data_IF_288266025008
#
_entry.id   IF_288266025008
#
_cell.length_a   1.000
_cell.length_b   1.000
_cell.length_c   1.000
_cell.angle_alpha   90.00
_cell.angle_beta   90.00
_cell.angle_gamma   90.00
#
_symmetry.space_group_name_H-M   'P 1'
#
loop_
_entity.id
_entity.type
_entity.pdbx_description
1 polymer ?
#
# COMPACT_ATOMS: atom_id res chain seq x y z
N UNK A 1 0.49 10.29 1.45
CA UNK A 1 1.34 9.53 1.82
C UNK A 1 2.67 9.64 1.22
N UNK A 2 3.89 10.70 1.53
CA UNK A 2 4.93 11.02 1.04
C UNK A 2 5.91 11.23 2.58
N UNK A 3 5.09 11.20 3.85
CA UNK A 3 5.44 11.88 5.04
C UNK A 3 5.78 10.10 6.07
N UNK A 4 7.38 9.81 5.89
CA UNK A 4 7.81 8.34 6.59
C UNK A 4 6.92 8.63 7.83
N UNK A 5 7.45 10.09 8.27
CA UNK A 5 7.01 10.03 10.60
C UNK A 5 5.61 10.00 10.29
N UNK A 6 4.62 10.55 9.75
CA UNK A 6 3.02 9.97 9.17
C UNK A 6 2.63 8.82 9.62
N UNK A 7 3.45 8.02 8.44
CA UNK A 7 2.71 6.83 8.39
C UNK A 7 3.55 5.99 10.14
N UNK A 8 4.44 6.23 10.18
CA UNK A 8 5.20 5.64 11.63
C UNK A 8 4.50 5.95 13.06
N UNK A 9 3.87 7.50 13.19
CA UNK A 9 2.93 8.17 13.76
C UNK A 9 1.72 6.98 13.76
N UNK A 10 0.93 7.29 12.49
CA UNK A 10 0.00 6.10 12.74
C UNK A 10 0.17 5.24 12.90
N UNK A 11 1.19 4.18 12.21
CA UNK A 11 1.39 2.58 12.83
C UNK A 11 1.60 2.43 14.20
N UNK A 12 2.25 3.45 14.98
CA UNK A 12 1.78 3.00 16.67
C UNK A 12 0.69 3.30 16.92
N UNK A 13 0.00 4.49 16.59
CA UNK A 13 -1.26 5.13 17.48
C UNK A 13 -1.73 3.68 17.15
N UNK A 14 -2.28 3.08 15.71
CA UNK A 14 -3.14 1.94 15.53
C UNK A 14 -2.31 0.44 16.47
N UNK A 15 -0.96 0.56 16.52
CA UNK A 15 -0.60 -0.68 17.03
C UNK A 15 -0.92 -0.37 18.86
N UNK A 16 -1.16 0.82 19.36
CA UNK A 16 -1.75 0.97 20.90
C UNK A 16 -3.25 0.92 20.78
N UNK A 17 -4.41 0.93 19.73
CA UNK A 17 -5.48 0.49 19.74
C UNK A 17 -5.64 -0.93 19.69
N UNK A 18 -4.68 -1.58 18.70
CA UNK A 18 -5.03 -3.03 18.61
C UNK A 18 -4.56 -3.71 20.41
N UNK A 19 -4.11 -2.62 20.74
CA UNK A 19 -3.64 -3.86 22.64
C UNK A 19 -4.91 -3.20 23.18
N UNK A 20 -5.78 -2.69 22.83
CA UNK A 20 -7.26 -1.83 23.33
C UNK A 20 -6.80 -0.93 24.14
N UNK A 21 -5.00 -0.25 24.30
CA UNK A 21 -4.48 1.35 24.84
C UNK A 21 -5.08 2.59 24.42
N UNK A 22 -5.49 3.22 25.22
CA UNK A 22 -5.73 4.56 24.51
C UNK A 22 -4.59 5.70 24.08
N UNK A 23 -4.51 5.84 23.00
CA UNK A 23 -3.06 6.57 22.32
C UNK A 23 -2.99 8.09 23.01
N UNK A 24 -1.13 7.91 22.95
CA UNK A 24 -1.20 9.51 23.67
C UNK A 24 -0.99 10.39 22.69
N UNK A 25 -2.19 11.17 21.93
CA UNK A 25 -1.69 11.93 20.53
C UNK A 25 -0.88 13.56 21.56
N UNK A 26 -0.66 13.43 22.76
CA UNK A 26 -0.38 14.80 23.22
C UNK A 26 1.28 15.56 22.46
N UNK A 27 1.84 14.84 22.27
CA UNK A 27 3.29 14.46 22.01
C UNK A 27 3.37 14.80 20.36
N UNK A 28 2.33 14.69 19.51
CA UNK A 28 2.24 14.98 17.98
C UNK A 28 1.98 16.48 17.37
N UNK A 29 2.81 16.60 16.46
CA UNK A 29 2.74 17.84 15.88
C UNK A 29 1.30 17.96 15.46
N UNK A 30 0.82 18.95 14.98
CA UNK A 30 -0.53 19.68 14.60
C UNK A 30 -1.05 18.71 13.47
N UNK A 31 -0.31 18.58 12.11
CA UNK A 31 -0.70 18.60 11.31
C UNK A 31 -0.07 16.53 11.17
N UNK A 32 0.07 15.89 12.26
CA UNK A 32 0.24 14.43 12.56
C UNK A 32 -0.98 14.14 12.94
N UNK A 33 -1.29 15.10 14.48
CA UNK A 33 -2.43 14.57 14.82
C UNK A 33 -3.99 14.74 13.97
N UNK A 34 -4.00 15.80 13.38
CA UNK A 34 -4.50 16.09 12.16
C UNK A 34 -5.04 14.97 11.27
N UNK A 35 -4.26 14.13 10.87
CA UNK A 35 -4.40 13.05 10.20
C UNK A 35 -4.20 12.03 10.28
N UNK A 36 -4.06 12.06 11.69
CA UNK A 36 -4.29 10.53 12.47
C UNK A 36 -5.86 10.67 13.13
N UNK A 37 -6.29 11.86 13.46
CA UNK A 37 -7.87 11.87 14.17
C UNK A 37 -8.63 11.46 12.83
N UNK A 38 -8.29 12.28 11.75
CA UNK A 38 -9.18 12.07 10.71
C UNK A 38 -9.41 10.58 9.87
N UNK A 39 -8.33 9.98 10.38
CA UNK A 39 -8.11 8.18 9.88
C UNK A 39 -9.11 7.70 10.79
N UNK A 40 -8.89 8.06 12.44
CA UNK A 40 -9.79 7.40 13.15
C UNK A 40 -11.10 7.75 13.07
N UNK A 41 -11.31 9.14 12.54
CA UNK A 41 -12.65 9.44 12.42
C UNK A 41 -13.74 8.76 11.15
N UNK A 42 -12.74 7.93 10.38
CA UNK A 42 -13.22 7.62 8.92
C UNK A 42 -13.39 6.11 9.59
N UNK A 43 -12.50 5.24 10.47
CA UNK A 43 -13.06 3.83 10.96
C UNK A 43 -14.31 4.25 12.13
N UNK A 44 -14.27 5.16 12.73
CA UNK A 44 -15.39 5.40 13.41
C UNK A 44 -17.14 6.01 12.76
N UNK A 45 -16.82 6.43 11.17
CA UNK A 45 -17.46 6.63 10.36
C UNK A 45 -18.49 5.18 9.68
N UNK A 46 -17.47 3.83 9.52
CA UNK A 46 -18.06 3.08 9.39
C UNK A 46 -18.78 1.94 9.97
N UNK A 47 -18.65 1.97 11.36
CA UNK A 47 -19.18 1.34 12.39
C UNK A 47 -20.42 1.71 12.91
N UNK A 48 -21.41 1.15 12.96
CA UNK A 48 -22.43 1.39 13.59
C UNK A 48 -22.17 1.68 15.20
N UNK A 49 -23.18 2.09 16.35
CA UNK A 49 -22.71 2.53 17.25
C UNK A 49 -22.50 1.43 18.85
N UNK A 50 -22.94 -0.08 18.01
CA UNK A 50 -22.75 -1.11 18.87
C UNK A 50 -22.02 -1.84 17.90
N UNK A 51 -21.18 -1.97 17.41
CA UNK A 51 -20.66 -3.08 16.52
C UNK A 51 -19.07 -2.95 16.57
N UNK A 52 -18.07 -3.25 18.06
CA UNK A 52 -17.61 -3.38 18.73
C UNK A 52 -16.48 -3.82 17.93
N UNK A 53 -16.55 -5.25 17.43
CA UNK A 53 -15.67 -6.10 17.12
C UNK A 53 -15.92 -6.18 15.35
N UNK A 54 -16.81 -5.04 14.68
CA UNK A 54 -16.67 -4.70 13.48
C UNK A 54 -15.55 -3.50 13.49
N UNK A 55 -15.64 -2.78 14.74
CA UNK A 55 -14.75 -1.67 14.92
C UNK A 55 -12.81 -1.96 14.77
N UNK A 56 -13.13 -3.09 15.95
CA UNK A 56 -11.61 -4.37 16.06
C UNK A 56 -11.31 -4.62 14.96
N UNK A 57 -12.05 -4.85 13.90
CA UNK A 57 -11.38 -5.80 12.90
C UNK A 57 -10.91 -5.15 11.64
N UNK A 58 -11.75 -3.66 11.83
CA UNK A 58 -11.41 -2.55 10.73
C UNK A 58 -10.12 -2.38 10.95
N UNK A 59 -9.92 -1.56 12.26
CA UNK A 59 -8.25 -1.10 13.54
C UNK A 59 -7.70 -2.17 12.86
N UNK A 60 -7.34 -3.27 12.92
CA UNK A 60 -6.62 -4.51 12.96
C UNK A 60 -6.25 -4.39 10.85
N UNK A 61 -7.28 -4.67 10.30
CA UNK A 61 -7.17 -4.14 8.56
C UNK A 61 -6.54 -3.00 8.20
N UNK A 62 -6.78 -1.69 8.79
CA UNK A 62 -5.98 -0.39 8.45
C UNK A 62 -4.64 -0.60 9.27
N UNK A 63 -4.32 -1.45 10.47
CA UNK A 63 -2.82 -1.62 11.35
C UNK A 63 -2.03 -2.14 10.11
N UNK A 64 -2.59 -3.69 9.68
CA UNK A 64 -1.98 -4.54 8.97
C UNK A 64 -1.13 -3.70 7.67
N UNK A 65 -2.42 -2.66 6.89
CA UNK A 65 -2.17 -2.07 5.75
C UNK A 65 -0.97 -1.14 6.02
N UNK A 66 -1.02 -0.18 7.18
CA UNK A 66 -0.17 1.08 8.16
C UNK A 66 1.08 0.42 8.14
N UNK A 67 1.63 -0.52 9.01
CA UNK A 67 2.29 -1.51 9.32
C UNK A 67 3.01 -2.11 8.10
N UNK A 68 2.31 -2.51 6.99
CA UNK A 68 3.00 -2.53 5.42
C UNK A 68 4.15 -1.66 5.15
N UNK A 69 3.24 -0.52 5.10
CA UNK A 69 3.51 0.60 4.30
C UNK A 69 4.78 1.12 5.47
N UNK A 70 5.36 1.09 6.56
CA UNK A 70 5.94 1.28 7.42
C UNK A 70 7.39 0.72 7.04
N UNK A 71 6.94 -0.57 7.16
CA UNK A 71 7.79 -1.56 6.78
C UNK A 71 8.65 -1.81 5.40
N UNK A 72 8.11 -0.46 4.05
CA UNK A 72 8.77 -0.24 2.88
C UNK A 72 10.09 0.36 3.27
N UNK A 73 10.94 0.49 2.18
CA UNK A 73 12.08 1.66 2.14
C UNK A 73 11.43 2.90 1.69
N UNK A 74 12.04 4.00 2.14
CA UNK A 74 11.56 5.59 2.39
C UNK A 74 11.05 5.87 1.01
N UNK A 75 12.27 5.51 -0.12
CA UNK A 75 12.04 5.51 -1.62
C UNK A 75 10.82 4.97 -2.13
N UNK A 76 10.61 4.03 -1.63
CA UNK A 76 9.37 3.30 -2.34
C UNK A 76 8.08 3.84 -1.71
N UNK A 77 8.21 3.99 -0.23
CA UNK A 77 7.22 4.87 -0.02
C UNK A 77 6.53 6.38 -0.49
N UNK A 78 7.76 7.18 -0.69
CA UNK A 78 7.46 8.37 -1.46
C UNK A 78 7.23 7.90 -3.05
N UNK A 79 7.73 7.05 -3.94
CA UNK A 79 7.10 6.66 -5.02
C UNK A 79 5.14 6.25 -4.92
N UNK A 80 5.26 5.25 -3.88
CA UNK A 80 4.10 5.11 -3.49
C UNK A 80 2.71 6.12 -3.13
N UNK A 81 3.49 7.11 -2.98
CA UNK A 81 2.39 8.65 -2.82
C UNK A 81 1.64 8.84 -4.26
N UNK A 82 2.88 8.71 -5.41
CA UNK A 82 2.70 9.31 -6.58
C UNK A 82 1.70 7.86 -7.18
N UNK A 83 1.65 6.61 -7.27
CA UNK A 83 0.72 6.01 -7.37
C UNK A 83 -0.45 5.44 -6.25
N UNK A 84 -1.18 6.53 -6.17
CA UNK A 84 -2.50 6.43 -5.34
C UNK A 84 -3.96 7.05 -6.06
N UNK A 85 -3.21 6.73 -7.63
CA UNK A 85 -4.42 7.07 -8.29
C UNK A 85 -5.14 5.57 -8.82
N UNK A 86 -6.80 5.70 -9.23
CA UNK A 86 -7.15 4.36 -9.22
C UNK A 86 -6.78 3.54 -10.56
N UNK A 87 -6.86 3.99 -11.85
CA UNK A 87 -6.47 2.79 -12.64
C UNK A 87 -4.68 2.59 -12.42
N UNK A 88 -4.21 3.05 -11.54
CA UNK A 88 -2.67 2.57 -11.47
C UNK A 88 -2.93 2.13 -10.04
N UNK A 89 -3.77 1.97 -9.08
CA UNK A 89 -3.69 0.83 -7.87
C UNK A 89 -4.25 -0.19 -8.70
N UNK A 90 -5.25 -0.02 -9.61
CA UNK A 90 -5.68 -1.37 -10.58
C UNK A 90 -4.69 -2.29 -11.27
N UNK A 91 -3.58 -1.58 -11.75
CA UNK A 91 -2.56 -2.09 -12.38
C UNK A 91 -1.43 -2.64 -11.63
N UNK A 92 -1.23 -1.77 -10.17
CA UNK A 92 -0.52 -2.46 -9.39
C UNK A 92 -0.99 -3.79 -8.85
N UNK A 93 -2.21 -3.54 -8.41
CA UNK A 93 -3.07 -4.57 -7.94
C UNK A 93 -3.16 -6.60 -9.03
N UNK A 94 -2.84 -5.96 -10.23
CA UNK A 94 -2.68 -6.95 -11.04
C UNK A 94 -1.42 -7.40 -10.89
N UNK A 95 -0.39 -6.60 -11.46
CA UNK A 95 1.06 -7.01 -10.92
C UNK A 95 1.36 -8.08 -10.29
N UNK A 96 1.26 -7.04 -8.57
CA UNK A 96 1.42 -7.68 -7.20
C UNK A 96 0.69 -9.36 -7.09
N UNK A 97 -0.35 -9.32 -7.58
CA UNK A 97 -1.23 -10.71 -7.70
C UNK A 97 -0.18 -11.48 -8.79
N UNK A 98 -0.15 -10.87 -9.89
CA UNK A 98 0.56 -12.14 -11.53
C UNK A 98 2.16 -12.12 -10.37
N UNK A 99 2.88 -11.33 -9.29
CA UNK A 99 4.56 -11.50 -9.16
C UNK A 99 3.86 -12.69 -8.06
N UNK A 100 2.81 -12.68 -7.17
CA UNK A 100 2.50 -13.56 -6.27
C UNK A 100 2.69 -15.57 -6.66
N UNK A 101 1.70 -15.38 -8.05
CA UNK A 101 1.18 -16.83 -8.72
C UNK A 101 2.45 -17.69 -8.90
N UNK A 102 3.81 -16.24 -9.05
CA UNK A 102 5.39 -17.17 -9.72
C UNK A 102 5.28 -17.67 -10.82
N UNK A 103 3.95 -17.44 -11.88
CA UNK A 103 3.74 -17.87 -13.14
C UNK A 103 4.51 -18.12 -14.26
N UNK A 104 5.86 -17.08 -14.49
CA UNK A 104 6.90 -16.72 -15.33
C UNK A 104 5.81 -16.05 -16.50
N UNK A 105 4.95 -16.05 -16.37
CA UNK A 105 4.34 -16.02 -17.99
C UNK A 105 4.07 -13.77 -18.00
N UNK A 106 3.78 -13.54 -19.07
CA UNK A 106 3.74 -12.55 -19.04
C UNK A 106 2.21 -11.99 -18.94
N UNK A 107 2.33 -10.20 -18.72
CA UNK A 107 0.70 -10.06 -18.78
C UNK A 107 0.56 -9.16 -20.32
N UNK A 108 -0.25 -8.69 -21.00
CA UNK A 108 -0.57 -8.12 -21.88
C UNK A 108 -1.17 -6.75 -21.49
N UNK A 109 -0.48 -6.10 -21.82
CA UNK A 109 -1.08 -4.36 -21.97
C UNK A 109 -2.55 -4.03 -22.86
N UNK A 110 -2.69 -5.31 -23.69
CA UNK A 110 -4.14 -4.75 -23.82
C UNK A 110 -5.52 -5.11 -22.99
N UNK A 111 -4.95 -5.40 -21.92
CA UNK A 111 -6.02 -5.79 -20.58
C UNK A 111 -6.06 -4.69 -19.82
N UNK A 112 -7.63 -3.84 -19.83
CA UNK A 112 -8.65 -2.87 -19.56
C UNK A 112 -7.16 -2.29 -18.49
N UNK A 113 -6.99 -3.31 -17.57
CA UNK A 113 -6.24 -2.87 -16.30
C UNK A 113 -5.17 -2.68 -16.42
N UNK A 114 -4.84 -2.70 -16.98
CA UNK A 114 -2.77 -2.36 -17.77
C UNK A 114 -2.76 -1.78 -18.18
N UNK A 115 -3.87 -0.87 -18.93
CA UNK A 115 -3.56 0.01 -20.58
C UNK A 115 -3.07 1.65 -19.77
N UNK A 116 -3.34 1.76 -18.52
CA UNK A 116 -2.41 2.76 -18.03
C UNK A 116 -0.93 2.62 -17.99
N UNK A 117 -0.60 1.42 -18.02
CA UNK A 117 1.17 1.92 -18.51
C UNK A 117 1.33 1.34 -19.39
N UNK A 118 0.96 1.99 -20.27
CA UNK A 118 1.22 2.49 -21.62
C UNK A 118 1.89 3.67 -21.32
N UNK A 119 1.28 4.58 -20.58
CA UNK A 119 2.40 5.78 -20.17
C UNK A 119 3.52 5.69 -19.46
N UNK A 120 4.37 6.22 -19.83
CA UNK A 120 5.93 6.36 -20.22
C UNK A 120 6.25 6.88 -18.74
N UNK A 121 5.60 8.01 -18.03
CA UNK A 121 5.79 8.05 -16.84
C UNK A 121 4.92 6.98 -15.76
N UNK A 122 4.01 6.74 -16.19
CA UNK A 122 3.41 5.77 -15.17
C UNK A 122 4.28 4.84 -15.06
N UNK A 123 4.66 4.05 -16.05
CA UNK A 123 5.62 3.06 -16.33
C UNK A 123 6.57 3.42 -15.20
N UNK A 124 7.32 4.36 -15.39
CA UNK A 124 8.43 4.29 -15.15
C UNK A 124 8.46 4.41 -13.37
N UNK A 125 7.67 5.02 -12.25
CA UNK A 125 6.90 5.17 -11.68
C UNK A 125 6.74 3.67 -10.64
N UNK A 126 5.66 2.79 -11.64
CA UNK A 126 5.38 1.68 -11.65
C UNK A 126 6.63 0.56 -11.23
N UNK A 127 7.77 0.97 -11.95
CA UNK A 127 8.81 -0.13 -12.35
C UNK A 127 9.36 0.14 -11.05
N UNK A 128 10.05 1.65 -10.94
CA UNK A 128 10.55 1.81 -9.67
C UNK A 128 10.18 1.73 -8.19
N UNK A 129 8.66 1.48 -8.18
CA UNK A 129 7.62 0.94 -7.01
C UNK A 129 7.91 -0.60 -6.56
N UNK A 130 7.99 -1.16 -7.57
CA UNK A 130 8.16 -2.63 -7.48
C UNK A 130 9.96 -2.99 -7.24
N UNK A 131 10.68 -2.09 -7.96
CA UNK A 131 12.07 -2.09 -7.87
C UNK A 131 12.49 -1.98 -6.32
N UNK A 132 11.93 -1.06 -6.01
CA UNK A 132 12.23 -1.01 -3.59
C UNK A 132 11.68 -2.15 -3.30
N UNK A 133 10.16 -3.06 -4.12
CA UNK A 133 10.19 -4.38 -3.46
C UNK A 133 10.60 -5.38 -3.95
N UNK A 134 12.39 -5.38 -4.53
CA UNK A 134 12.89 -6.65 -5.39
C UNK A 134 12.14 -7.50 -6.03
N UNK A 135 11.34 -6.77 -6.67
CA UNK A 135 10.57 -7.17 -8.31
C UNK A 135 11.41 -6.25 -9.19
N UNK A 136 11.42 -6.73 -9.92
CA UNK A 136 11.33 -6.12 -11.44
C UNK A 136 10.84 -6.54 -12.39
N UNK A 137 10.07 -5.18 -13.01
CA UNK A 137 8.72 -4.94 -14.09
C UNK A 137 9.53 -4.82 -15.67
N UNK A 138 8.95 -5.80 -16.42
CA UNK A 138 9.84 -5.02 -17.74
C UNK A 138 8.77 -5.09 -19.05
N UNK A 139 8.98 -4.11 -19.73
CA UNK A 139 8.12 -4.13 -21.01
C UNK A 139 8.98 -4.51 -21.99
N UNK A 140 7.81 -5.51 -23.16
CA UNK A 140 8.55 -6.36 -24.24
C UNK A 140 7.41 -5.98 -25.04
N UNK A 141 7.64 -5.31 -26.06
CA UNK A 141 6.32 -5.05 -27.02
C UNK A 141 5.43 -4.83 -26.65
N UNK A 142 4.15 -5.28 -26.61
CA UNK A 142 2.90 -5.27 -25.94
C UNK A 142 2.66 -6.34 -25.01
N UNK A 143 3.81 -6.23 -23.95
CA UNK A 143 3.30 -7.48 -23.21
C UNK A 143 4.00 -6.83 -21.44
N UNK A 144 4.15 -7.21 -20.61
CA UNK A 144 4.69 -6.73 -19.20
C UNK A 144 5.11 -7.93 -18.64
N UNK A 145 6.40 -8.06 -18.10
CA UNK A 145 7.16 -9.44 -17.28
C UNK A 145 7.59 -9.02 -15.89
N UNK A 146 7.56 -9.61 -15.12
CA UNK A 146 7.60 -9.54 -13.75
C UNK A 146 8.85 -10.37 -13.47
N UNK A 147 9.54 -10.41 -12.55
CA UNK A 147 10.51 -11.13 -11.89
C UNK A 147 11.15 -10.37 -10.57
N UNK A 148 10.81 -11.71 -9.70
CA UNK A 148 11.33 -11.11 -7.72
C UNK A 148 12.78 -11.75 -8.41
N UNK A 149 13.74 -10.59 -7.81
CA UNK A 149 15.28 -10.50 -7.46
C UNK A 149 15.57 -12.38 -7.01
N UNK A 150 16.60 -12.82 -6.75
CA UNK A 150 16.72 -13.98 -6.04
C UNK A 150 17.25 -14.10 -4.60
N UNK A 151 16.71 -13.06 -3.77
CA UNK A 151 16.91 -13.04 -2.56
C UNK A 151 15.88 -12.05 -1.88
N UNK A 152 14.62 -11.67 -2.03
CA UNK A 152 13.86 -10.41 -2.00
C UNK A 152 13.25 -10.50 -0.71
N UNK A 153 13.58 -11.34 0.27
CA UNK A 153 13.52 -10.87 1.78
C UNK A 153 11.55 -10.81 1.90
N UNK A 154 10.84 -10.13 2.33
CA UNK A 154 9.45 -9.86 2.83
C UNK A 154 9.27 -8.39 2.04
N UNK A 155 9.77 -7.77 1.42
CA UNK A 155 9.55 -6.79 0.69
C UNK A 155 8.31 -6.79 -0.57
N UNK A 156 8.49 -8.19 -1.45
CA UNK A 156 7.19 -8.55 -2.43
C UNK A 156 6.51 -8.59 -1.34
N UNK A 157 5.77 -9.02 0.06
CA UNK A 157 5.00 -9.35 0.39
C UNK A 157 4.44 -8.37 0.82
N UNK A 158 5.41 -7.02 1.83
CA UNK A 158 4.83 -5.62 2.06
C UNK A 158 4.71 -5.14 1.16
N UNK A 159 4.69 -4.51 -0.25
CA UNK A 159 4.07 -4.35 -1.12
C UNK A 159 2.69 -4.91 -1.85
N UNK A 160 2.90 -6.08 -1.64
CA UNK A 160 1.37 -7.10 -1.61
C UNK A 160 0.31 -6.42 -0.96
N UNK A 161 0.49 -6.62 0.51
CA UNK A 161 -0.30 -6.05 0.94
C UNK A 161 -0.80 -4.70 1.24
N UNK A 162 0.19 -3.49 0.99
CA UNK A 162 0.21 -2.46 0.84
C UNK A 162 -1.04 -2.13 -0.57
N UNK A 163 -0.29 -2.42 -1.60
CA UNK A 163 -0.77 -2.24 -3.29
C UNK A 163 -2.70 -3.15 -3.08
N UNK A 164 -2.93 -4.69 -2.26
CA UNK A 164 -4.07 -4.74 -1.91
C UNK A 164 -5.06 -3.88 -1.31
N UNK A 165 -4.46 -3.33 -0.11
CA UNK A 165 -5.21 -2.82 1.05
C UNK A 165 -5.75 -1.52 0.24
N UNK A 166 -4.85 -0.50 -0.24
CA UNK A 166 -5.15 0.53 -0.92
C UNK A 166 -5.86 0.64 -2.10
N UNK A 167 -6.18 -0.76 -2.88
CA UNK A 167 -6.52 -0.88 -3.96
C UNK A 167 -8.11 -1.13 -3.14
N UNK A 168 -8.54 -2.10 -2.17
CA UNK A 168 -9.64 -2.44 -1.58
C UNK A 168 -10.18 -1.26 -1.03
N UNK A 169 -9.63 0.04 -0.58
CA UNK A 169 -10.32 1.42 0.22
C UNK A 169 -10.23 2.69 -1.26
N UNK A 170 -9.81 2.37 -2.12
CA UNK A 170 -9.91 3.54 -3.32
C UNK A 170 -11.42 3.41 -4.08
#
# INVERSE_FOLDING_TARGET
MEDRETVSVLESVLDQMCEDETPDLGDLEDSERETVQAILDLVDQCVGKDEDEIRSSLLSAIHLIVSAMDGMPDEGLSVLGSCCSPPVLQALQILVQHVATGSGETLSLRDAGLAVLTEEDVFGRTESLLGHSEVTLKREEDTLRTEMKSQPGYLPLVMSITVKGLFSIS
#
